data_IF_416099157728
#
_entry.id   IF_416099157728
#
_cell.length_a   1.000
_cell.length_b   1.000
_cell.length_c   1.000
_cell.angle_alpha   90.00
_cell.angle_beta   90.00
_cell.angle_gamma   90.00
#
_symmetry.space_group_name_H-M   'P 1'
#
loop_
_entity.id
_entity.type
_entity.pdbx_description
1 polymer ?
#
# COMPACT_ATOMS: atom_id res chain seq x y z
N UNK A 1 -36.39 9.24 42.22
CA UNK A 1 -34.44 9.18 42.09
C UNK A 1 -34.41 7.99 41.37
N UNK A 2 -34.52 7.02 41.50
CA UNK A 2 -33.87 5.57 41.26
C UNK A 2 -34.48 5.80 39.46
N UNK A 3 -35.22 5.57 38.86
CA UNK A 3 -35.85 6.00 37.83
C UNK A 3 -34.93 6.61 36.49
N UNK A 4 -34.43 7.76 37.10
CA UNK A 4 -33.45 8.72 36.50
C UNK A 4 -32.21 7.88 36.40
N UNK A 5 -31.72 7.90 37.64
CA UNK A 5 -30.10 6.91 37.54
C UNK A 5 -30.09 6.44 36.87
N UNK A 6 -31.33 5.10 36.87
CA UNK A 6 -30.83 4.12 35.70
C UNK A 6 -31.28 4.27 34.05
N UNK A 7 -32.16 5.68 33.68
CA UNK A 7 -31.71 6.09 32.17
C UNK A 7 -30.65 6.83 32.19
N UNK A 8 -30.33 7.61 33.39
CA UNK A 8 -28.69 8.60 32.98
C UNK A 8 -27.82 6.98 32.52
N UNK A 9 -28.04 6.26 33.24
CA UNK A 9 -26.08 5.39 33.67
C UNK A 9 -26.74 4.63 32.02
N UNK A 10 -27.84 3.94 31.77
CA UNK A 10 -28.10 3.84 30.31
C UNK A 10 -27.71 4.53 29.09
N UNK A 11 -27.67 5.74 29.67
CA UNK A 11 -27.43 7.05 28.33
C UNK A 11 -25.51 6.68 28.25
N UNK A 12 -25.42 6.55 29.50
CA UNK A 12 -23.52 6.73 29.50
C UNK A 12 -23.42 5.23 28.79
N UNK A 13 -23.88 4.59 29.16
CA UNK A 13 -23.27 3.43 28.93
C UNK A 13 -23.03 3.20 26.94
N UNK A 14 -24.08 3.75 26.35
CA UNK A 14 -24.55 3.92 24.79
C UNK A 14 -23.39 4.51 24.20
N UNK A 15 -22.92 5.92 25.07
CA UNK A 15 -22.40 6.85 24.36
C UNK A 15 -20.76 6.38 24.99
N UNK A 16 -20.65 5.56 25.45
CA UNK A 16 -19.08 5.00 25.60
C UNK A 16 -19.03 4.10 24.61
N UNK A 17 -20.09 3.42 24.34
CA UNK A 17 -20.14 1.87 24.10
C UNK A 17 -20.03 2.60 21.86
N UNK A 18 -20.42 4.00 21.71
CA UNK A 18 -20.42 4.66 20.10
C UNK A 18 -19.07 5.01 20.31
N UNK A 19 -18.38 5.41 21.44
CA UNK A 19 -17.34 6.32 20.98
C UNK A 19 -16.28 5.06 20.97
N UNK A 20 -16.13 4.17 21.60
CA UNK A 20 -15.35 2.58 21.46
C UNK A 20 -15.33 2.05 20.01
N UNK A 21 -16.59 2.32 19.77
CA UNK A 21 -16.66 1.62 17.77
C UNK A 21 -16.52 2.76 16.89
N UNK A 22 -16.71 3.99 16.86
CA UNK A 22 -15.93 4.95 16.36
C UNK A 22 -14.51 5.13 15.54
N UNK A 23 -13.92 4.43 17.14
CA UNK A 23 -12.62 4.58 16.88
C UNK A 23 -11.76 3.02 16.82
N UNK A 24 -12.68 2.45 16.77
CA UNK A 24 -11.67 1.04 16.80
C UNK A 24 -10.75 0.75 15.84
N UNK A 25 -10.73 1.23 14.61
CA UNK A 25 -9.19 0.95 14.21
C UNK A 25 -7.54 2.13 14.76
N UNK A 26 -8.12 3.17 15.52
CA UNK A 26 -6.84 4.02 15.67
C UNK A 26 -6.83 3.17 16.72
N UNK A 27 -7.38 2.77 18.08
CA UNK A 27 -7.25 1.99 19.06
C UNK A 27 -6.48 0.96 18.60
N UNK A 28 -6.60 0.28 18.16
CA UNK A 28 -5.96 -0.96 17.29
C UNK A 28 -4.33 -0.57 17.41
N UNK A 29 -3.96 0.20 16.22
CA UNK A 29 -3.35 0.55 16.18
C UNK A 29 -2.01 0.79 17.51
N UNK A 30 -2.66 2.18 18.24
CA UNK A 30 -2.32 2.34 19.52
C UNK A 30 -2.10 1.37 20.30
N UNK A 31 -2.62 0.16 20.34
CA UNK A 31 -2.31 -1.03 21.47
C UNK A 31 -1.19 -1.74 20.78
N UNK A 32 -1.16 -2.10 19.50
CA UNK A 32 0.09 -2.73 18.77
C UNK A 32 1.17 -1.72 18.92
N UNK A 33 1.31 -0.44 18.90
CA UNK A 33 2.21 0.32 19.09
C UNK A 33 2.97 0.72 20.37
N UNK A 34 2.07 0.76 21.29
CA UNK A 34 2.43 0.24 22.83
C UNK A 34 3.03 -1.05 22.93
N UNK A 35 2.33 -2.59 22.63
CA UNK A 35 3.11 -3.89 22.97
C UNK A 35 4.43 -3.67 22.25
N UNK A 36 4.87 -3.26 20.79
CA UNK A 36 5.82 -3.23 20.18
C UNK A 36 6.85 -2.17 21.26
N UNK A 37 6.72 -1.11 21.48
CA UNK A 37 7.27 -0.09 22.30
C UNK A 37 8.07 -0.55 23.62
N UNK A 38 6.84 -1.80 24.03
CA UNK A 38 7.43 -2.51 25.33
C UNK A 38 8.66 -3.35 24.93
N UNK A 39 8.58 -3.99 23.62
CA UNK A 39 8.88 -5.34 22.75
C UNK A 39 10.82 -4.23 22.91
N UNK A 40 10.57 -3.04 22.28
CA UNK A 40 11.88 -2.44 21.96
C UNK A 40 12.29 -1.82 23.05
N UNK A 41 11.71 -1.27 24.16
CA UNK A 41 11.84 -1.53 25.63
C UNK A 41 13.11 -2.49 26.45
N UNK A 42 12.15 -3.61 26.67
CA UNK A 42 12.43 -4.99 26.83
C UNK A 42 13.98 -5.89 26.18
N UNK A 43 14.25 -5.00 25.05
CA UNK A 43 15.47 -5.77 24.76
C UNK A 43 16.73 -4.68 24.28
N UNK A 44 16.16 -3.40 24.90
CA UNK A 44 17.04 -2.58 24.83
C UNK A 44 17.90 -1.80 23.07
N UNK A 45 16.60 -2.28 22.51
CA UNK A 45 17.06 -1.57 20.92
C UNK A 45 17.23 -0.48 20.96
N UNK A 46 18.87 -0.04 20.16
CA UNK A 46 19.50 1.30 19.58
C UNK A 46 18.27 2.25 19.26
N UNK A 47 18.31 3.57 19.50
CA UNK A 47 16.85 4.88 18.75
C UNK A 47 16.89 4.18 17.73
N UNK A 48 17.70 4.27 16.74
CA UNK A 48 17.71 4.42 15.04
C UNK A 48 16.71 2.94 14.91
N UNK A 49 17.55 2.08 15.15
CA UNK A 49 16.38 0.98 14.81
C UNK A 49 14.74 0.87 15.57
N UNK A 50 14.49 1.54 16.70
CA UNK A 50 13.70 1.87 17.14
C UNK A 50 12.72 3.08 16.22
N UNK A 51 13.17 3.54 15.81
CA UNK A 51 12.92 4.60 14.74
C UNK A 51 12.12 4.05 13.53
N UNK A 52 12.87 3.43 12.80
CA UNK A 52 12.80 2.49 11.59
C UNK A 52 11.66 1.60 11.71
N UNK A 53 11.51 0.80 13.00
CA UNK A 53 10.08 -0.10 13.50
C UNK A 53 9.47 0.93 13.19
N UNK A 54 8.87 1.69 14.12
CA UNK A 54 7.84 2.67 14.33
C UNK A 54 7.69 3.43 13.02
N UNK A 55 8.00 4.16 11.98
CA UNK A 55 8.29 4.31 10.79
C UNK A 55 7.64 3.53 10.05
N UNK A 56 8.30 1.91 9.79
CA UNK A 56 7.25 1.06 9.18
C UNK A 56 6.44 0.98 9.91
N UNK A 57 6.06 0.66 10.66
CA UNK A 57 4.38 0.05 11.23
C UNK A 57 3.70 1.60 10.57
N UNK A 58 4.18 2.70 11.36
CA UNK A 58 3.26 3.70 10.63
C UNK A 58 3.30 3.82 9.22
N UNK A 59 3.77 3.46 7.99
CA UNK A 59 3.79 3.17 7.22
C UNK A 59 2.98 2.83 6.65
N UNK A 60 2.81 1.01 7.11
CA UNK A 60 1.90 -0.13 7.20
C UNK A 60 0.68 0.20 7.19
N UNK A 61 0.32 1.27 8.37
CA UNK A 61 -1.14 1.39 8.97
C UNK A 61 -1.61 2.53 7.44
N UNK A 62 -0.92 3.22 6.98
CA UNK A 62 -1.25 3.79 5.55
C UNK A 62 -1.65 2.46 4.23
N UNK A 63 -0.92 1.89 4.33
CA UNK A 63 -0.97 0.59 3.51
C UNK A 63 -2.71 0.05 3.56
N UNK A 64 -3.15 -0.13 2.53
CA UNK A 64 -4.72 -0.68 2.41
C UNK A 64 -4.89 -1.68 3.33
N UNK A 65 -4.19 -2.75 3.70
CA UNK A 65 -4.34 -3.74 4.12
C UNK A 65 -4.18 -4.08 5.56
N UNK A 66 -3.73 -2.74 6.32
CA UNK A 66 -3.56 -2.34 7.78
C UNK A 66 -5.38 -2.38 8.50
N UNK A 67 -6.25 -2.52 7.54
CA UNK A 67 -7.91 -2.67 7.86
C UNK A 67 -8.39 -4.09 7.87
N UNK A 68 -7.71 -5.34 7.46
CA UNK A 68 -8.25 -6.45 7.01
C UNK A 68 -7.28 -7.82 7.73
N UNK A 69 -7.84 -7.41 9.10
CA UNK A 69 -7.26 -8.51 10.60
C UNK A 69 -8.21 -9.22 9.97
N UNK A 70 -7.82 -10.59 10.52
CA UNK A 70 -8.17 -12.07 9.99
C UNK A 70 -8.86 -12.24 8.47
N UNK A 71 -8.10 -11.68 7.69
CA UNK A 71 -8.64 -12.14 6.31
C UNK A 71 -8.55 -13.51 5.91
N UNK A 72 -7.86 -14.09 6.17
CA UNK A 72 -7.23 -15.65 6.53
C UNK A 72 -8.95 -15.80 7.02
N UNK A 73 -8.96 -15.61 7.92
CA UNK A 73 -10.39 -16.58 8.56
C UNK A 73 -11.69 -16.33 8.05
N UNK A 74 -12.23 -14.68 7.51
CA UNK A 74 -13.11 -14.74 6.43
C UNK A 74 -13.10 -15.28 5.96
N UNK A 75 -12.21 -15.59 4.94
CA UNK A 75 -11.93 -16.16 3.52
C UNK A 75 -11.74 -17.80 3.69
N UNK A 76 -11.70 -18.10 4.61
CA UNK A 76 -11.99 -19.45 5.19
C UNK A 76 -13.70 -20.05 5.10
N UNK A 77 -14.56 -18.61 5.91
CA UNK A 77 -15.78 -19.61 5.52
C UNK A 77 -16.36 -19.35 4.27
N UNK A 78 -16.01 -19.05 2.95
CA UNK A 78 -16.26 -18.85 2.11
C UNK A 78 -16.01 -19.97 0.93
N UNK A 79 -16.63 -20.26 -0.01
CA UNK A 79 -16.32 -21.36 -0.66
C UNK A 79 -14.98 -21.57 -1.64
N UNK A 80 -14.41 -22.27 -2.36
CA UNK A 80 -13.24 -22.04 -2.72
C UNK A 80 -13.52 -21.59 -3.64
N UNK A 81 -14.18 -21.42 -4.92
CA UNK A 81 -14.92 -20.83 -5.93
C UNK A 81 -14.97 -19.10 -5.87
N UNK A 82 -15.55 -18.82 -4.39
CA UNK A 82 -15.33 -17.39 -3.88
C UNK A 82 -14.74 -16.90 -3.28
N UNK A 83 -13.82 -17.62 -2.52
CA UNK A 83 -12.42 -17.07 -1.80
C UNK A 83 -11.64 -16.97 -3.54
N UNK A 84 -11.64 -17.77 -4.48
CA UNK A 84 -10.89 -17.60 -5.65
C UNK A 84 -11.04 -15.91 -6.49
N UNK A 85 -12.66 -15.75 -6.77
CA UNK A 85 -12.99 -14.74 -6.97
C UNK A 85 -13.03 -13.27 -6.25
N UNK A 86 -13.01 -13.59 -5.11
CA UNK A 86 -12.65 -12.21 -4.37
C UNK A 86 -10.79 -12.22 -4.60
N UNK A 87 -9.95 -13.42 -4.43
CA UNK A 87 -8.70 -13.08 -4.13
C UNK A 87 -8.55 -12.62 -5.74
N UNK A 88 -8.83 -12.69 -6.66
CA UNK A 88 -8.65 -12.52 -8.49
C UNK A 88 -9.37 -10.58 -8.01
N UNK A 89 -10.10 -10.13 -7.80
CA UNK A 89 -11.17 -8.65 -7.39
C UNK A 89 -9.79 -7.87 -6.80
N UNK A 90 -9.29 -8.66 -5.54
CA UNK A 90 -8.11 -7.73 -5.07
C UNK A 90 -6.50 -7.81 -5.72
N UNK A 91 -6.51 -8.41 -6.60
CA UNK A 91 -5.29 -8.91 -7.22
C UNK A 91 -5.26 -8.49 -8.79
N UNK A 92 -6.87 -8.02 -9.29
CA UNK A 92 -7.19 -7.29 -10.28
C UNK A 92 -6.31 -6.03 -11.26
N UNK A 93 -5.85 -4.95 -10.50
CA UNK A 93 -4.59 -4.19 -10.98
C UNK A 93 -3.18 -4.68 -11.41
N UNK A 94 -2.93 -6.06 -10.73
CA UNK A 94 -1.35 -6.72 -10.87
C UNK A 94 -1.96 -7.93 -12.03
N UNK A 95 -2.61 -8.60 -11.52
CA UNK A 95 -3.41 -9.62 -12.77
C UNK A 95 -3.69 -9.27 -14.24
N UNK A 96 -4.46 -8.53 -13.95
CA UNK A 96 -4.63 -8.10 -15.82
C UNK A 96 -4.52 -6.96 -16.22
N UNK A 97 -4.09 -6.18 -15.46
CA UNK A 97 -3.16 -4.84 -16.16
C UNK A 97 -1.30 -4.70 -16.11
N UNK A 98 -0.78 -6.11 -15.95
CA UNK A 98 0.43 -6.20 -16.04
C UNK A 98 0.57 -6.89 -17.60
N UNK A 99 2.28 -6.45 -17.94
CA UNK A 99 2.20 -7.07 -19.24
C UNK A 99 1.92 -8.30 -19.96
N UNK A 100 3.15 -9.19 -18.11
CA UNK A 100 3.42 -10.50 -18.11
C UNK A 100 2.29 -11.22 -18.03
N UNK A 101 1.19 -10.81 -17.93
CA UNK A 101 0.30 -11.83 -17.72
C UNK A 101 -0.84 -11.50 -18.92
N UNK A 102 -0.86 -10.81 -19.92
CA UNK A 102 -1.59 -10.43 -20.59
C UNK A 102 -1.80 -11.86 -21.72
N UNK A 103 -2.94 -11.75 -22.11
CA UNK A 103 -3.72 -12.95 -22.40
C UNK A 103 -3.58 -14.55 -22.11
N UNK A 104 -3.55 -14.46 -20.38
CA UNK A 104 -3.45 -15.62 -19.64
C UNK A 104 -4.59 -15.84 -19.54
N UNK A 105 -4.95 -17.50 -19.55
CA UNK A 105 -6.49 -17.90 -19.25
C UNK A 105 -6.78 -17.44 -17.96
N UNK A 106 -8.21 -16.83 -17.65
CA UNK A 106 -8.74 -16.80 -16.29
C UNK A 106 -9.05 -17.23 -15.21
N UNK A 107 -8.75 -18.48 -15.61
CA UNK A 107 -8.52 -19.99 -14.37
C UNK A 107 -7.29 -19.65 -13.84
N UNK A 108 -5.94 -19.62 -14.56
CA UNK A 108 -4.87 -19.43 -14.47
C UNK A 108 -4.68 -18.34 -13.10
N UNK A 109 -4.99 -17.26 -13.67
CA UNK A 109 -4.98 -15.99 -12.81
C UNK A 109 -5.87 -15.77 -11.38
N UNK A 110 -6.76 -16.40 -11.89
CA UNK A 110 -7.58 -16.87 -10.38
C UNK A 110 -6.96 -17.74 -9.22
N UNK A 111 -6.05 -19.09 -10.00
CA UNK A 111 -4.97 -19.99 -9.11
C UNK A 111 -4.11 -19.65 -8.67
N UNK A 112 -3.52 -18.14 -9.34
CA UNK A 112 -2.27 -17.16 -8.62
C UNK A 112 -2.83 -16.29 -7.79
N UNK A 113 -4.06 -15.73 -8.24
CA UNK A 113 -4.59 -15.04 -7.27
C UNK A 113 -4.83 -15.29 -5.90
N UNK A 114 -5.03 -16.45 -5.69
CA UNK A 114 -4.90 -17.38 -4.19
C UNK A 114 -3.87 -17.27 -3.61
N UNK A 115 -2.41 -17.45 -4.44
CA UNK A 115 -1.39 -17.95 -4.01
C UNK A 115 -0.69 -16.34 -3.77
N UNK A 116 -0.94 -15.69 -3.92
CA UNK A 116 -0.24 -14.46 -4.01
C UNK A 116 -0.47 -13.88 -2.54
N UNK A 117 0.85 -13.27 -1.99
CA UNK A 117 1.04 -12.57 -0.64
C UNK A 117 1.35 -11.54 -0.64
N UNK A 118 0.73 -10.10 0.40
CA UNK A 118 1.17 -8.80 0.18
C UNK A 118 2.42 -8.95 1.51
N UNK A 119 3.61 -8.30 1.03
CA UNK A 119 4.62 -8.21 1.71
C UNK A 119 4.96 -6.77 1.61
N UNK A 120 5.22 -6.16 2.60
CA UNK A 120 5.76 -4.52 2.71
C UNK A 120 7.48 -4.60 3.09
N UNK A 121 7.98 -3.82 2.24
CA UNK A 121 9.17 -3.42 2.25
C UNK A 121 9.02 -1.94 2.77
N UNK A 122 9.96 -1.23 3.74
CA UNK A 122 10.84 -0.43 4.18
C UNK A 122 11.55 0.59 2.94
N UNK A 123 12.00 2.42 3.17
CA UNK A 123 12.77 2.04 2.00
C UNK A 123 14.17 1.82 2.57
N UNK A 124 15.31 1.69 1.46
CA UNK A 124 16.64 1.39 1.15
C UNK A 124 16.66 0.19 1.77
N UNK A 125 15.68 -0.73 1.74
CA UNK A 125 16.08 -2.18 2.29
C UNK A 125 16.53 -3.13 0.52
N UNK A 126 16.95 -3.65 0.76
CA UNK A 126 17.92 -4.81 -0.11
C UNK A 126 16.82 -6.28 -0.54
N UNK A 127 15.72 -5.93 -1.13
CA UNK A 127 14.90 -6.97 -1.53
C UNK A 127 15.00 -8.50 -1.59
N UNK A 128 16.38 -8.01 -2.62
CA UNK A 128 17.03 -9.13 -3.23
C UNK A 128 18.52 -8.57 -3.33
N UNK A 129 19.23 -9.80 -2.69
CA UNK A 129 21.15 -9.46 -3.22
C UNK A 129 20.89 -10.03 -4.08
N UNK A 130 21.99 -10.23 -5.70
CA UNK A 130 22.66 -10.47 -6.22
C UNK A 130 23.56 -11.55 -5.67
N UNK A 131 23.52 -13.05 -6.34
CA UNK A 131 24.27 -14.52 -6.31
C UNK A 131 23.57 -15.00 -5.33
N UNK A 132 22.48 -14.31 -4.39
CA UNK A 132 21.50 -15.40 -3.72
C UNK A 132 20.75 -16.38 -4.28
N UNK A 133 20.20 -17.59 -3.31
CA UNK A 133 19.57 -18.09 -4.10
C UNK A 133 18.21 -17.49 -3.63
N UNK A 134 17.14 -17.35 -4.58
CA UNK A 134 15.87 -16.96 -4.28
C UNK A 134 14.84 -17.30 -5.10
N UNK A 135 13.61 -18.28 -4.65
CA UNK A 135 12.57 -18.54 -4.91
C UNK A 135 11.26 -17.89 -5.17
N UNK A 136 10.89 -16.85 -4.88
CA UNK A 136 10.14 -15.63 -5.28
C UNK A 136 10.22 -14.36 -6.44
N UNK A 137 9.19 -13.98 -6.71
CA UNK A 137 8.80 -13.39 -7.47
C UNK A 137 8.21 -12.18 -6.85
N UNK A 138 8.26 -10.93 -7.22
CA UNK A 138 7.71 -9.66 -6.85
C UNK A 138 7.20 -8.66 -8.24
N UNK A 139 5.52 -8.67 -7.60
CA UNK A 139 4.85 -7.23 -8.36
C UNK A 139 4.38 -6.15 -7.52
N UNK A 140 5.44 -5.41 -8.05
CA UNK A 140 4.87 -3.95 -7.49
C UNK A 140 3.44 -3.15 -7.54
N UNK A 141 2.89 -3.57 -6.49
CA UNK A 141 1.47 -2.55 -6.04
C UNK A 141 1.74 -1.41 -6.13
N UNK A 142 3.11 -1.30 -4.92
CA UNK A 142 3.18 0.48 -4.70
C UNK A 142 4.55 0.94 -4.47
N UNK A 143 5.14 1.60 -5.01
CA UNK A 143 6.10 2.14 -4.52
C UNK A 143 7.44 1.96 -5.55
N UNK A 144 8.84 2.00 -5.50
CA UNK A 144 9.43 2.10 -6.27
C UNK A 144 10.85 1.80 -6.26
N UNK A 145 11.21 0.54 -6.96
CA UNK A 145 12.58 -0.17 -6.58
C UNK A 145 13.80 -0.19 -7.19
N UNK A 146 15.26 0.13 -7.48
CA UNK A 146 16.01 0.26 -8.09
C UNK A 146 16.68 -1.58 -8.15
N UNK A 147 17.59 -1.26 -9.32
CA UNK A 147 17.74 -2.66 -9.57
C UNK A 147 19.50 -2.08 -10.02
N UNK A 148 20.35 -2.98 -9.04
CA UNK A 148 22.06 -2.59 -9.02
C UNK A 148 22.36 -4.22 -9.36
N UNK A 149 23.66 -3.82 -10.28
CA UNK A 149 24.44 -5.29 -10.38
C UNK A 149 25.67 -4.74 -10.22
N UNK A 150 26.50 -5.63 -10.04
CA UNK A 150 27.92 -5.34 -9.37
C UNK A 150 28.17 -3.91 -9.01
N UNK A 151 27.42 -2.71 -8.36
CA UNK A 151 27.21 -1.92 -7.90
C UNK A 151 26.75 -0.73 -8.75
N UNK A 152 26.30 -1.28 -9.75
CA UNK A 152 25.96 0.03 -11.21
C UNK A 152 24.23 -0.25 -11.10
N UNK A 153 23.74 0.68 -11.14
CA UNK A 153 22.06 1.30 -11.59
C UNK A 153 21.83 0.46 -12.58
N UNK A 154 20.83 -0.61 -12.81
CA UNK A 154 20.97 -0.65 -14.10
C UNK A 154 19.49 -0.39 -14.77
N UNK A 155 18.35 0.53 -13.77
CA UNK A 155 17.42 0.86 -13.99
C UNK A 155 16.57 1.27 -12.74
N UNK A 156 15.12 1.34 -13.09
CA UNK A 156 14.04 1.47 -11.72
C UNK A 156 13.16 0.92 -12.28
N UNK A 157 12.49 0.32 -10.95
CA UNK A 157 10.93 -0.83 -11.71
C UNK A 157 9.96 0.41 -10.48
N UNK A 158 8.99 0.66 -11.17
CA UNK A 158 7.17 1.15 -10.40
C UNK A 158 6.16 0.03 -10.26
N UNK A 159 5.17 1.20 -10.10
CA UNK A 159 3.61 0.36 -10.08
C UNK A 159 3.95 -0.52 -11.68
N UNK A 160 2.95 -1.81 -11.50
CA UNK A 160 2.54 -2.71 -12.69
C UNK A 160 3.60 -3.30 -12.93
N UNK A 161 4.88 -3.31 -12.27
CA UNK A 161 5.91 -4.00 -13.07
C UNK A 161 6.58 -4.84 -11.72
N UNK A 162 7.39 -5.77 -12.14
CA UNK A 162 7.92 -7.13 -11.69
C UNK A 162 9.28 -7.48 -11.73
N UNK A 163 9.89 -8.45 -10.72
CA UNK A 163 11.12 -8.47 -10.63
C UNK A 163 11.35 -9.78 -10.14
N UNK A 164 12.12 -10.78 -9.90
CA UNK A 164 13.33 -11.88 -9.17
C UNK A 164 12.27 -12.77 -10.22
N UNK A 165 11.65 -12.57 -11.25
CA UNK A 165 11.19 -13.67 -12.41
C UNK A 165 12.76 -14.78 -13.27
N UNK A 166 13.69 -14.37 -13.06
CA UNK A 166 14.22 -14.89 -13.71
C UNK A 166 15.06 -16.43 -12.64
N UNK A 167 15.06 -15.80 -11.25
CA UNK A 167 15.55 -16.86 -10.74
C UNK A 167 14.65 -18.34 -10.42
N UNK A 168 13.14 -18.04 -10.28
CA UNK A 168 12.11 -19.11 -10.85
C UNK A 168 12.12 -19.77 -11.92
N UNK A 169 12.47 -18.94 -12.73
CA UNK A 169 12.77 -19.87 -14.05
C UNK A 169 13.82 -20.44 -14.68
N UNK A 170 15.22 -19.93 -13.95
CA UNK A 170 15.93 -20.85 -14.17
C UNK A 170 16.16 -21.79 -13.11
N UNK A 171 17.19 -23.08 -13.43
CA UNK A 171 17.22 -24.32 -12.59
C UNK A 171 18.09 -23.82 -11.54
N UNK A 172 19.14 -23.00 -11.22
CA UNK A 172 19.65 -22.76 -10.49
C UNK A 172 19.58 -21.80 -9.06
N UNK A 173 18.48 -21.09 -9.29
CA UNK A 173 17.75 -20.21 -8.76
C UNK A 173 18.21 -19.28 -7.76
N UNK A 174 19.44 -19.02 -8.99
CA UNK A 174 20.25 -17.44 -8.46
C UNK A 174 19.62 -16.11 -9.19
N UNK A 175 19.55 -15.77 -7.85
CA UNK A 175 19.29 -13.74 -8.46
C UNK A 175 20.17 -13.38 -9.00
N UNK A 176 20.38 -12.26 -9.96
CA UNK A 176 20.77 -12.03 -11.36
C UNK A 176 21.05 -10.51 -10.94
N UNK A 177 21.15 -9.67 -10.20
CA UNK A 177 21.06 -8.16 -9.64
C UNK A 177 20.55 -8.24 -8.28
N UNK A 178 20.86 -7.39 -7.42
CA UNK A 178 20.39 -6.96 -6.16
C UNK A 178 19.12 -5.78 -6.62
N UNK A 179 18.25 -6.06 -5.94
CA UNK A 179 17.15 -4.96 -5.79
C UNK A 179 16.66 -4.18 -4.63
N UNK A 180 16.70 -3.04 -4.43
CA UNK A 180 16.96 -1.98 -3.16
C UNK A 180 15.27 -1.44 -3.43
N UNK A 181 14.50 -0.80 -2.54
CA UNK A 181 13.67 -0.21 -2.30
C UNK A 181 14.17 1.52 -2.22
N UNK A 182 13.44 2.17 -2.93
CA UNK A 182 13.43 3.62 -2.40
C UNK A 182 12.76 4.45 -1.73
N UNK A 183 11.81 3.31 -1.85
CA UNK A 183 10.03 4.02 -0.60
C UNK A 183 9.62 2.86 -0.38
N UNK A 184 8.57 2.70 0.87
CA UNK A 184 8.02 2.10 1.34
C UNK A 184 7.11 1.17 0.18
N UNK A 185 8.02 0.29 -0.01
CA UNK A 185 7.26 -0.57 -1.01
C UNK A 185 6.21 -1.56 -0.86
N UNK A 186 4.71 -1.57 -1.60
CA UNK A 186 3.80 -3.13 -1.09
C UNK A 186 3.69 -4.08 -2.14
N UNK A 187 4.47 -5.29 -1.78
CA UNK A 187 5.06 -6.06 -3.38
C UNK A 187 3.03 -7.00 -3.02
N UNK A 188 3.18 -7.69 -3.94
CA UNK A 188 2.66 -8.85 -4.27
C UNK A 188 3.84 -10.30 -4.53
N UNK A 189 4.40 -10.91 -3.36
CA UNK A 189 4.89 -12.00 -3.60
C UNK A 189 4.44 -13.50 -3.95
N UNK A 190 4.73 -14.15 -4.74
CA UNK A 190 4.49 -15.26 -5.45
C UNK A 190 5.93 -16.35 -5.09
N UNK A 191 5.44 -17.19 -4.90
CA UNK A 191 7.10 -18.26 -4.63
C UNK A 191 6.59 -19.57 -5.95
N UNK A 192 8.03 -20.01 -6.41
CA UNK A 192 8.54 -20.73 -7.42
C UNK A 192 7.57 -21.89 -7.44
N UNK A 193 7.10 -22.77 -6.01
CA UNK A 193 6.48 -23.65 -5.95
C UNK A 193 4.76 -23.86 -6.50
N UNK A 194 4.71 -22.41 -5.61
CA UNK A 194 3.12 -22.32 -6.77
C UNK A 194 2.80 -22.07 -7.52
N UNK A 195 3.99 -20.87 -8.49
CA UNK A 195 3.66 -20.60 -9.71
C UNK A 195 4.46 -21.87 -10.53
N UNK A 196 4.98 -22.96 -10.40
CA UNK A 196 5.29 -24.21 -11.66
C UNK A 196 4.13 -25.02 -10.81
N UNK A 197 3.88 -25.16 -9.92
CA UNK A 197 2.24 -26.10 -9.93
C UNK A 197 1.57 -25.33 -11.10
N UNK A 198 1.50 -23.92 -11.12
CA UNK A 198 0.32 -23.35 -11.38
C UNK A 198 0.58 -23.47 -13.02
N UNK A 199 1.67 -23.43 -13.83
CA UNK A 199 2.55 -23.62 -14.43
C UNK A 199 2.30 -24.95 -15.56
N UNK A 200 2.16 -26.28 -14.41
CA UNK A 200 1.32 -27.45 -14.83
C UNK A 200 0.48 -27.93 -15.49
N UNK A 201 -0.67 -27.34 -14.71
CA UNK A 201 -2.03 -27.17 -15.39
C UNK A 201 -2.24 -26.54 -16.81
N UNK A 202 -1.27 -25.12 -17.08
CA UNK A 202 -1.70 -24.02 -18.17
C UNK A 202 -0.23 -24.22 -18.81
N UNK A 203 -0.60 -25.26 -20.17
CA UNK A 203 0.81 -25.18 -21.09
C UNK A 203 1.51 -24.24 -21.76
N UNK A 204 0.41 -23.62 -22.71
CA UNK A 204 0.35 -22.33 -23.45
C UNK A 204 0.71 -21.49 -22.46
N UNK A 205 0.64 -21.07 -21.15
CA UNK A 205 1.52 -20.13 -20.58
C UNK A 205 2.66 -20.31 -20.33
N UNK A 206 3.01 -21.81 -19.64
CA UNK A 206 4.20 -21.83 -19.75
C UNK A 206 5.84 -21.42 -20.94
N UNK A 207 4.51 -22.06 -22.26
CA UNK A 207 5.76 -21.61 -23.66
C UNK A 207 5.91 -20.40 -23.60
N UNK A 208 4.99 -19.22 -23.22
CA UNK A 208 4.93 -18.42 -23.53
C UNK A 208 6.13 -17.19 -22.36
N UNK A 209 6.19 -17.88 -21.13
CA UNK A 209 7.04 -17.36 -20.20
C UNK A 209 8.52 -17.88 -20.33
N UNK A 210 8.54 -18.61 -21.18
CA UNK A 210 9.88 -19.46 -21.44
C UNK A 210 10.36 -18.74 -23.11
N UNK A 211 9.20 -17.90 -23.79
CA UNK A 211 10.02 -16.77 -24.71
C UNK A 211 10.35 -15.67 -24.08
N UNK A 212 9.60 -15.07 -22.96
CA UNK A 212 10.22 -13.69 -22.19
C UNK A 212 11.30 -14.33 -21.77
N UNK A 213 12.11 -14.98 -21.11
CA UNK A 213 12.78 -15.68 -20.88
C UNK A 213 14.09 -15.92 -21.58
N UNK A 214 13.80 -16.27 -22.51
CA UNK A 214 14.92 -16.37 -23.94
C UNK A 214 15.38 -14.52 -24.17
N UNK A 215 14.28 -14.16 -24.32
CA UNK A 215 14.60 -12.47 -24.91
C UNK A 215 14.81 -11.92 -23.54
N UNK A 216 15.11 -11.81 -22.43
CA UNK A 216 15.72 -11.29 -21.12
C UNK A 216 16.87 -11.94 -21.13
N UNK A 217 17.56 -13.20 -21.57
CA UNK A 217 18.97 -13.65 -21.12
C UNK A 217 19.61 -13.02 -22.67
N UNK A 218 19.10 -12.87 -23.27
CA UNK A 218 19.79 -12.17 -24.44
C UNK A 218 20.14 -10.92 -24.75
N UNK A 219 19.06 -10.31 -24.21
CA UNK A 219 18.77 -8.67 -23.72
C UNK A 219 19.77 -7.87 -22.52
N UNK A 220 19.91 -8.94 -21.65
CA UNK A 220 21.34 -8.27 -20.45
C UNK A 220 22.36 -8.10 -20.99
N UNK A 221 23.02 -6.83 -21.15
CA UNK A 221 24.33 -6.91 -22.20
C UNK A 221 25.32 -7.76 -21.46
N UNK A 222 26.15 -8.61 -21.64
CA UNK A 222 27.42 -9.21 -21.75
C UNK A 222 28.40 -8.20 -21.50
N UNK A 223 28.46 -6.73 -21.37
CA UNK A 223 29.31 -5.67 -21.08
C UNK A 223 29.03 -5.39 -20.14
N UNK A 224 30.22 -5.05 -18.69
CA UNK A 224 30.76 -4.02 -17.80
C UNK A 224 32.12 -4.54 -17.83
N UNK A 225 33.18 -3.92 -18.80
CA UNK A 225 34.29 -3.63 -18.13
C UNK A 225 34.65 -2.44 -18.21
N UNK A 226 35.18 -2.17 -17.28
CA UNK A 226 35.61 -1.08 -17.19
C UNK A 226 35.19 0.58 -17.25
N UNK A 227 34.37 1.00 -16.44
CA UNK A 227 34.64 2.71 -16.02
C UNK A 227 34.03 2.89 -14.49
N UNK A 228 34.53 3.79 -13.52
CA UNK A 228 33.74 4.11 -12.15
C UNK A 228 32.89 4.75 -12.02
N UNK A 229 31.38 4.66 -11.65
CA UNK A 229 30.76 5.86 -10.54
C UNK A 229 30.11 6.90 -11.61
N UNK A 230 29.40 6.91 -12.00
CA UNK A 230 27.96 7.77 -11.55
C UNK A 230 27.58 7.93 -10.39
N UNK A 231 27.74 8.60 -9.80
CA UNK A 231 27.04 8.90 -8.18
C UNK A 231 25.47 8.71 -8.06
N UNK A 232 24.91 7.99 -7.21
CA UNK A 232 23.71 7.53 -7.39
C UNK A 232 22.50 9.42 -6.95
N UNK A 233 23.56 10.23 -6.54
CA UNK A 233 23.12 11.66 -6.64
C UNK A 233 22.52 12.26 -7.65
N UNK A 234 23.52 11.86 -8.71
CA UNK A 234 22.84 12.44 -10.00
C UNK A 234 21.63 11.81 -10.82
N UNK A 235 20.89 10.46 -10.36
CA UNK A 235 20.13 9.69 -11.08
C UNK A 235 18.74 10.22 -10.38
N UNK A 236 19.01 11.18 -8.49
CA UNK A 236 18.13 11.57 -8.68
C UNK A 236 18.27 13.03 -8.72
N UNK A 237 19.04 13.61 -9.27
CA UNK A 237 19.31 15.00 -10.01
C UNK A 237 18.15 15.29 -11.68
N UNK A 238 18.17 13.91 -12.26
CA UNK A 238 17.72 13.28 -13.54
C UNK A 238 16.53 13.32 -13.43
N UNK A 239 16.08 13.07 -12.38
CA UNK A 239 14.53 12.70 -11.61
C UNK A 239 13.89 13.73 -11.26
N UNK A 240 14.84 14.93 -10.87
CA UNK A 240 14.37 16.22 -10.28
C UNK A 240 14.46 17.31 -11.67
N UNK A 241 15.24 16.79 -12.82
CA UNK A 241 15.18 17.86 -13.57
C UNK A 241 13.70 17.19 -14.81
N UNK A 242 13.34 15.87 -14.88
CA UNK A 242 12.67 15.77 -15.41
C UNK A 242 10.93 16.25 -14.55
N UNK A 243 10.87 16.84 -13.47
CA UNK A 243 10.09 17.57 -12.95
C UNK A 243 10.12 18.92 -12.38
N UNK A 244 9.77 19.93 -13.63
CA UNK A 244 10.43 21.06 -13.84
C UNK A 244 10.15 21.92 -12.03
N UNK A 245 11.76 22.38 -11.56
CA UNK A 245 11.72 22.70 -10.06
C UNK A 245 12.58 24.19 -10.63
N UNK A 246 12.47 25.47 -9.99
CA UNK A 246 13.25 26.72 -10.78
C UNK A 246 14.47 26.54 -10.13
N UNK A 247 15.25 27.81 -10.77
CA UNK A 247 16.82 27.56 -10.61
C UNK A 247 17.34 28.37 -10.05
N UNK A 248 16.15 28.61 -8.54
CA UNK A 248 16.64 28.72 -7.36
C UNK A 248 17.55 27.93 -6.15
N UNK A 249 16.72 26.69 -6.80
CA UNK A 249 17.31 25.40 -5.99
C UNK A 249 18.45 24.89 -6.15
N UNK A 250 18.27 24.84 -7.55
CA UNK A 250 19.87 24.42 -8.34
C UNK A 250 21.19 24.91 -7.23
N UNK A 251 21.16 26.26 -7.02
CA UNK A 251 22.77 26.69 -6.34
C UNK A 251 22.50 26.08 -4.84
N UNK A 252 22.05 25.63 -4.58
CA UNK A 252 21.91 25.09 -3.28
C UNK A 252 21.84 23.70 -3.08
N UNK A 253 22.24 23.33 -4.37
CA UNK A 253 22.99 21.63 -4.20
C UNK A 253 24.28 21.44 -4.42
N UNK A 254 24.95 22.51 -4.64
CA UNK A 254 26.28 22.05 -5.17
C UNK A 254 27.31 22.36 -3.85
N UNK A 255 27.02 22.46 -2.41
CA UNK A 255 27.69 21.89 -1.68
C UNK A 255 27.64 20.36 -0.97
N UNK A 256 28.35 20.33 -0.01
CA UNK A 256 29.06 18.49 -0.34
C UNK A 256 27.97 18.11 0.93
N UNK A 257 27.51 16.68 1.35
CA UNK A 257 26.28 16.77 1.72
C UNK A 257 27.12 16.36 3.26
N UNK A 258 26.79 17.40 4.69
CA UNK A 258 26.57 16.95 5.70
C UNK A 258 25.22 16.12 6.15
N UNK A 259 25.56 14.77 7.50
CA UNK A 259 24.75 13.92 7.49
C UNK A 259 23.26 14.77 8.08
N UNK A 260 23.36 15.64 8.51
CA UNK A 260 22.47 15.94 9.34
C UNK A 260 21.54 17.45 8.33
N UNK A 261 21.93 17.35 6.82
CA UNK A 261 20.91 17.93 5.85
C UNK A 261 20.30 16.72 5.08
N UNK A 262 20.74 15.39 4.88
CA UNK A 262 20.27 14.34 4.11
C UNK A 262 18.87 13.86 5.18
N UNK A 263 19.23 14.01 6.47
CA UNK A 263 17.91 13.60 7.77
C UNK A 263 16.60 14.99 7.31
N UNK A 264 17.33 16.23 7.02
CA UNK A 264 16.08 16.94 6.84
C UNK A 264 15.31 17.31 5.37
N UNK A 265 16.06 16.71 4.17
CA UNK A 265 15.92 16.44 2.75
C UNK A 265 14.90 15.29 3.28
N UNK A 266 15.42 14.20 4.10
CA UNK A 266 14.43 13.34 3.60
C UNK A 266 13.18 12.75 4.24
N UNK A 267 13.46 14.16 5.40
CA UNK A 267 12.24 14.22 6.34
C UNK A 267 11.17 15.04 5.36
N UNK A 268 11.89 16.07 4.58
CA UNK A 268 10.61 17.03 4.07
C UNK A 268 10.20 16.00 2.57
N UNK A 269 10.87 15.30 2.23
CA UNK A 269 10.20 14.76 1.01
C UNK A 269 9.55 13.72 1.41
N UNK A 270 9.72 13.11 2.39
CA UNK A 270 8.57 12.05 3.43
C UNK A 270 7.74 13.56 3.70
N UNK A 271 7.48 14.59 4.03
CA UNK A 271 6.44 15.17 4.04
C UNK A 271 5.78 15.80 3.19
N UNK A 272 6.22 16.08 2.18
CA UNK A 272 5.54 16.24 0.86
C UNK A 272 5.47 15.19 0.16
N UNK A 273 5.36 14.33 0.19
CA UNK A 273 4.78 12.90 -0.40
C UNK A 273 3.64 12.59 0.91
N UNK A 274 3.59 12.68 1.91
CA UNK A 274 2.60 12.37 2.88
C UNK A 274 1.46 13.51 2.87
N UNK A 275 2.29 14.89 2.86
CA UNK A 275 1.20 15.93 2.15
C UNK A 275 0.24 16.09 0.89
N UNK A 276 0.92 15.40 0.35
CA UNK A 276 0.19 14.91 -1.53
C UNK A 276 -0.37 13.93 -1.24
N UNK A 277 -0.56 12.87 -0.38
CA UNK A 277 -0.94 12.07 0.06
C UNK A 277 -2.15 12.39 0.71
N UNK A 278 -1.96 13.17 2.05
CA UNK A 278 -3.25 13.61 2.70
C UNK A 278 -3.93 14.70 2.48
N UNK A 279 -3.56 15.63 1.53
CA UNK A 279 -4.41 16.40 0.31
C UNK A 279 -4.89 15.82 -0.51
N UNK A 280 -4.80 14.30 -1.16
CA UNK A 280 -5.52 13.67 -2.08
C UNK A 280 -7.05 12.77 -0.88
N UNK A 281 -6.44 12.62 -0.01
CA UNK A 281 -7.41 11.65 0.99
C UNK A 281 -8.66 13.11 1.72
N UNK A 282 -7.67 13.64 2.28
CA UNK A 282 -8.25 14.94 3.14
C UNK A 282 -9.46 15.94 2.71
N UNK A 283 -8.88 16.09 0.96
CA UNK A 283 -10.48 16.90 0.15
C UNK A 283 -11.27 15.80 -0.45
N UNK A 284 -11.28 14.31 -0.51
CA UNK A 284 -11.83 13.47 -0.55
C UNK A 284 -12.92 13.11 0.72
N UNK A 285 -12.34 13.48 1.75
CA UNK A 285 -13.08 12.43 3.15
C UNK A 285 -14.03 14.23 2.97
N UNK A 286 -13.57 15.67 2.79
CA UNK A 286 -14.06 16.70 3.10
C UNK A 286 -15.57 16.88 2.30
N UNK A 287 -15.37 16.02 0.66
CA UNK A 287 -15.81 16.44 0.37
C UNK A 287 -17.26 15.65 0.60
N UNK A 288 -16.71 14.06 1.12
CA UNK A 288 -17.90 13.25 1.87
C UNK A 288 -18.50 13.82 2.49
N UNK A 289 -17.84 14.52 3.89
CA UNK A 289 -18.54 15.38 4.75
C UNK A 289 -19.46 16.41 4.65
N UNK A 290 -18.60 17.13 3.42
CA UNK A 290 -19.81 18.37 3.07
C UNK A 290 -20.87 17.99 2.10
N UNK A 291 -20.60 16.71 1.71
CA UNK A 291 -22.28 16.34 1.24
C UNK A 291 -23.22 15.37 2.03
N UNK A 292 -22.29 15.05 3.29
CA UNK A 292 -23.76 14.38 4.40
C UNK A 292 -23.96 15.42 5.29
N UNK A 293 -23.29 16.93 5.30
CA UNK A 293 -23.87 17.81 5.99
C UNK A 293 -24.87 18.56 5.15
N UNK A 294 -24.51 18.52 3.72
CA UNK A 294 -25.47 18.96 2.80
C UNK A 294 -26.93 18.22 2.92
N UNK A 295 -26.82 17.03 2.69
CA UNK A 295 -27.78 16.17 3.15
C UNK A 295 -28.70 16.46 4.59
N UNK A 296 -27.90 16.09 5.18
CA UNK A 296 -28.52 16.31 6.56
C UNK A 296 -29.10 18.24 6.92
N UNK A 297 -28.94 19.07 6.24
CA UNK A 297 -29.39 20.14 5.93
C UNK A 297 -30.63 19.85 5.69
N UNK A 298 -30.69 19.14 4.37
CA UNK A 298 -31.77 18.99 3.66
C UNK A 298 -32.94 18.57 4.49
N UNK A 299 -32.24 16.91 5.24
CA UNK A 299 -33.61 16.76 6.07
C UNK A 299 -34.50 17.50 7.29
N UNK A 300 -33.84 18.29 7.77
CA UNK A 300 -34.05 19.02 8.60
C UNK A 300 -34.88 19.89 7.95
N UNK A 301 -34.29 20.37 6.71
CA UNK A 301 -35.19 22.04 6.03
C UNK A 301 -36.88 20.80 5.67
N UNK A 302 -36.77 19.83 5.04
CA UNK A 302 -37.82 18.90 5.08
C UNK A 302 -38.62 18.87 6.20
N UNK A 303 -38.04 18.60 7.87
CA UNK A 303 -38.60 17.96 8.48
C UNK A 303 -39.43 19.26 8.64
N UNK A 304 -39.32 20.27 9.31
CA UNK A 304 -39.46 21.99 8.88
C UNK A 304 -40.71 22.09 8.41
N UNK A 305 -40.68 22.02 7.08
CA UNK A 305 -42.07 22.11 6.57
C UNK A 305 -43.21 21.03 6.56
N UNK A 306 -42.54 19.60 7.17
CA UNK A 306 -43.44 19.05 8.08
C UNK A 306 -44.65 19.34 9.33
N UNK A 307 -43.05 19.95 9.86
CA UNK A 307 -43.98 20.36 11.23
C UNK A 307 -45.35 21.92 11.03
N UNK A 308 -44.73 22.70 9.35
CA UNK A 308 -45.60 23.83 9.53
C UNK A 308 -46.69 23.83 9.02
N UNK A 309 -46.91 22.27 7.63
CA UNK A 309 -47.98 21.99 7.47
C UNK A 309 -48.81 21.47 8.44
N UNK A 310 -48.19 20.63 9.60
CA UNK A 310 -48.87 20.06 10.48
C UNK A 310 -49.39 20.96 11.25
N UNK A 311 -48.65 21.96 11.85
CA UNK A 311 -49.26 23.44 12.25
C UNK A 311 -50.51 23.69 11.29
N UNK A 312 -50.25 24.70 10.49
CA UNK A 312 -51.16 24.78 9.41
C UNK A 312 -52.68 23.50 9.08
N UNK A 313 -52.62 22.45 9.53
CA UNK A 313 -53.49 21.56 9.41
C UNK A 313 -54.03 21.51 10.98
N UNK A 314 -53.46 21.81 11.97
CA UNK A 314 -53.86 21.74 13.12
C UNK A 314 -55.06 23.44 13.22
N UNK A 315 -54.67 24.33 12.92
CA UNK A 315 -55.05 25.77 12.97
C UNK A 315 -56.25 25.30 11.72
N UNK A 316 -56.38 25.20 10.75
CA UNK A 316 -57.62 24.29 9.90
C UNK A 316 -58.50 23.42 10.78
N UNK A 317 -58.40 22.90 11.33
CA UNK A 317 -59.36 22.08 12.35
C UNK A 317 -59.89 23.04 13.87
N UNK A 318 -59.19 24.08 14.33
CA UNK A 318 -59.97 24.84 14.92
C UNK A 318 -60.76 25.81 14.47
N UNK A 319 -61.22 25.96 13.19
CA UNK A 319 -61.61 27.29 12.66
C UNK A 319 -62.37 26.51 11.68
N UNK A 320 -63.37 24.86 12.29
CA UNK A 320 -64.03 24.27 11.46
C UNK A 320 -65.19 24.57 12.30
N UNK A 321 -66.66 25.57 11.67
CA UNK A 321 -67.74 26.11 12.67
C UNK A 321 -68.49 24.74 13.25
N UNK A 322 -68.67 24.43 13.99
CA UNK A 322 -69.39 23.56 14.65
C UNK A 322 -70.78 23.56 13.79
#
# INVERSE_FOLDING_TARGET
MIIGAWIFAYGITNVVAMVTNLNGSDSRFQLRMDELNDYMEARELPMQLRYEIREFYFNARISAESKLVNEGKILAEFSALLRSKIAFAINDSVLNKMPFFAGADHNFLMELALSMRMVCFPPLEEVILEGEIGEEMFFIFRGVVEIVKAGIQLGLLGQKQYFGEMAILNQNCLRTATVRTLCFCELRMLTREKFLIALTHYPAMKERIARIVEKRTKTTPKRLSTNPVENPLTALEKIAASAAIDDKTAKQLVSPPTPATTLTRISQLNTDFTASFRSQTAESELEKIQAKISSMIQQQDQLGRLVQDLEKQMANVKDAPV
#
